data_IF_240185703957
#
_entry.id   IF_240185703957
#
_cell.length_a   1.000
_cell.length_b   1.000
_cell.length_c   1.000
_cell.angle_alpha   90.00
_cell.angle_beta   90.00
_cell.angle_gamma   90.00
#
_symmetry.space_group_name_H-M   'P 1'
#
loop_
_entity.id
_entity.type
_entity.pdbx_description
1 polymer ?
#
# COMPACT_ATOMS: atom_id res chain seq x y z
N UNK A 1 0.58 17.24 -6.18
CA UNK A 1 -0.62 16.21 -6.75
C UNK A 1 -0.65 14.88 -6.00
N UNK A 2 -2.22 14.74 -5.62
CA UNK A 2 -2.52 13.61 -4.48
C UNK A 2 -2.18 12.09 -5.44
N UNK A 3 -2.03 11.12 -5.15
CA UNK A 3 -2.13 10.10 -5.12
C UNK A 3 -3.43 8.74 -5.24
N UNK A 4 -4.10 8.68 -6.63
CA UNK A 4 -5.16 7.94 -6.45
C UNK A 4 -5.19 6.77 -6.05
N UNK A 5 -6.39 6.26 -5.60
CA UNK A 5 -6.15 4.91 -5.46
C UNK A 5 -5.69 3.29 -6.20
N UNK A 6 -6.12 3.91 -8.14
CA UNK A 6 -5.42 3.10 -8.97
C UNK A 6 -3.91 3.47 -8.79
N UNK A 7 -3.02 4.44 -8.43
CA UNK A 7 -1.58 4.71 -8.62
C UNK A 7 -1.75 3.73 -7.68
N UNK A 8 -1.76 3.85 -5.84
CA UNK A 8 -1.68 3.25 -4.84
C UNK A 8 -1.65 1.50 -5.14
N UNK A 9 -2.58 1.06 -5.90
CA UNK A 9 -2.89 -0.55 -6.59
C UNK A 9 -2.00 -0.89 -7.33
N UNK A 10 -1.55 0.02 -8.58
CA UNK A 10 -0.53 0.02 -9.54
C UNK A 10 0.90 -0.51 -8.56
N UNK A 11 1.14 0.72 -7.16
CA UNK A 11 2.40 0.47 -6.67
C UNK A 11 2.79 -0.48 -6.12
N UNK A 12 1.41 -0.98 -5.47
CA UNK A 12 1.67 -2.60 -4.41
C UNK A 12 1.70 -3.75 -5.68
N UNK A 13 1.11 -3.85 -6.57
CA UNK A 13 1.60 -4.93 -7.74
C UNK A 13 2.92 -4.97 -7.89
N UNK A 14 3.73 -3.67 -8.75
CA UNK A 14 4.86 -3.72 -9.22
C UNK A 14 5.60 -3.43 -7.63
N UNK A 15 5.67 -3.48 -6.87
CA UNK A 15 6.33 -3.65 -5.22
C UNK A 15 6.10 -5.10 -4.80
N UNK A 16 5.15 -5.74 -5.21
CA UNK A 16 5.11 -6.80 -4.71
C UNK A 16 5.74 -8.27 -5.66
N UNK A 17 5.84 -6.97 -7.06
CA UNK A 17 6.24 -8.56 -8.18
C UNK A 17 8.33 -8.06 -8.05
N UNK A 18 8.57 -6.68 -7.51
CA UNK A 18 9.78 -6.54 -7.89
C UNK A 18 10.35 -7.12 -6.39
N UNK A 19 10.19 -7.57 -5.12
CA UNK A 19 10.12 -7.71 -4.24
C UNK A 19 9.56 -9.06 -3.56
N UNK A 20 10.47 -10.38 -3.38
CA UNK A 20 9.60 -11.13 -2.66
C UNK A 20 8.86 -10.87 -0.94
N UNK A 21 9.77 -10.14 -0.59
CA UNK A 21 9.66 -9.96 0.84
C UNK A 21 8.82 -9.23 0.93
N UNK A 22 8.48 -8.13 -0.02
CA UNK A 22 7.38 -7.01 0.27
C UNK A 22 6.17 -7.87 -0.02
N UNK A 23 5.61 -8.88 -0.69
CA UNK A 23 4.68 -9.88 -1.27
C UNK A 23 4.38 -10.42 0.29
N UNK A 24 5.40 -11.43 1.35
CA UNK A 24 5.39 -11.93 1.95
C UNK A 24 4.61 -10.90 3.22
N UNK A 25 5.69 -9.96 3.49
CA UNK A 25 4.93 -8.92 4.50
C UNK A 25 3.77 -8.39 4.49
N UNK A 26 3.53 -8.10 2.92
CA UNK A 26 1.85 -7.33 2.77
C UNK A 26 0.89 -8.71 2.67
N UNK A 27 0.98 -10.05 2.44
CA UNK A 27 0.06 -11.02 2.72
C UNK A 27 -0.37 -11.41 4.20
N UNK A 28 0.95 -11.41 4.94
CA UNK A 28 1.10 -11.54 6.51
C UNK A 28 -0.05 -10.32 7.30
N UNK A 29 -0.10 -8.95 6.43
CA UNK A 29 -0.73 -7.87 7.41
C UNK A 29 -2.03 -8.16 6.72
N UNK A 30 -2.53 -8.38 6.04
CA UNK A 30 -3.83 -8.84 5.76
C UNK A 30 -4.00 -10.20 5.74
N UNK A 31 -3.52 -10.92 5.88
CA UNK A 31 -3.94 -12.17 6.90
C UNK A 31 -3.99 -12.09 8.62
N UNK A 32 -3.65 -11.04 9.16
CA UNK A 32 -3.83 -10.63 10.42
C UNK A 32 -4.82 -9.77 10.89
N UNK A 33 -5.38 -9.11 9.37
CA UNK A 33 -6.40 -7.90 9.31
C UNK A 33 -6.20 -6.99 9.89
N UNK A 34 -4.54 -6.37 9.92
CA UNK A 34 -4.21 -5.06 10.84
C UNK A 34 -4.75 -3.87 10.23
N UNK A 35 -5.55 -3.17 10.00
CA UNK A 35 -5.86 -2.35 8.81
C UNK A 35 -4.40 -1.40 9.00
N UNK A 36 -4.33 -0.91 10.28
CA UNK A 36 -3.10 0.23 10.34
C UNK A 36 -1.86 -0.13 10.33
N UNK A 37 -1.46 -1.50 10.27
CA UNK A 37 0.05 -2.00 10.07
C UNK A 37 -0.01 -1.65 8.56
N UNK A 38 -1.23 -2.44 7.61
CA UNK A 38 -1.43 -1.82 6.01
C UNK A 38 -1.54 -0.88 5.82
N UNK A 39 -2.27 -0.11 6.51
CA UNK A 39 -2.37 1.60 5.66
C UNK A 39 -0.45 2.30 5.88
N UNK A 40 -0.43 1.69 6.50
CA UNK A 40 1.11 2.61 6.60
C UNK A 40 2.25 1.65 5.99
N UNK A 41 2.30 0.41 5.94
CA UNK A 41 2.85 -0.23 4.56
C UNK A 41 2.57 -0.03 3.42
N UNK A 42 1.49 0.50 2.69
CA UNK A 42 1.05 0.97 1.52
C UNK A 42 1.39 2.39 1.65
N UNK A 43 1.69 3.44 2.81
CA UNK A 43 1.76 4.86 2.26
C UNK A 43 3.46 4.67 2.25
N UNK A 44 3.98 4.11 2.82
CA UNK A 44 5.25 3.78 2.68
C UNK A 44 6.17 3.01 1.33
N UNK A 45 5.55 2.07 0.76
CA UNK A 45 5.50 1.66 -0.25
C UNK A 45 5.51 2.45 -1.57
N UNK A 46 4.02 3.64 -1.40
CA UNK A 46 4.12 4.86 -2.17
C UNK A 46 4.96 6.13 -2.06
N UNK A 47 5.28 6.13 -0.90
CA UNK A 47 6.29 6.96 -0.91
C UNK A 47 7.87 6.57 -1.67
N UNK A 48 8.21 5.26 -1.46
CA UNK A 48 9.62 5.03 -1.89
C UNK A 48 9.36 5.04 -3.64
N UNK A 49 8.12 4.52 -3.92
CA UNK A 49 7.98 3.73 -5.43
C UNK A 49 7.43 5.05 -6.17
N UNK A 50 6.58 5.77 -5.99
CA UNK A 50 6.25 7.24 -6.71
C UNK A 50 7.03 8.05 -6.18
N UNK A 51 8.16 8.12 -5.27
CA UNK A 51 8.42 9.30 -5.01
C UNK A 51 8.08 10.35 -3.77
N UNK A 52 8.61 11.24 -3.34
CA UNK A 52 8.35 12.07 -2.15
C UNK A 52 7.14 13.20 -2.77
N UNK A 53 7.10 13.31 -4.00
CA UNK A 53 6.57 14.75 -4.17
C UNK A 53 5.00 14.18 -4.33
N UNK A 54 4.70 12.77 -4.18
CA UNK A 54 3.04 12.48 -4.35
C UNK A 54 2.73 12.75 -2.83
N UNK A 55 1.57 13.19 -2.49
CA UNK A 55 1.30 13.17 -1.13
C UNK A 55 -0.02 11.82 -1.10
N UNK A 56 0.60 11.39 -0.54
CA UNK A 56 -0.75 9.49 -0.05
C UNK A 56 -1.66 10.24 1.10
N UNK A 57 -3.09 10.45 0.74
CA UNK A 57 -3.75 10.77 1.73
C UNK A 57 -4.28 9.70 2.92
N UNK A 58 -3.99 9.60 3.99
CA UNK A 58 -4.28 8.92 5.24
C UNK A 58 -5.06 7.64 4.56
N UNK A 59 -6.71 8.79 4.37
CA UNK A 59 -8.06 8.33 4.10
C UNK A 59 -8.07 7.27 2.98
N UNK A 60 -7.14 7.79 1.55
CA UNK A 60 -7.29 7.00 0.49
C UNK A 60 -6.49 6.04 0.54
N UNK A 61 -5.41 5.80 1.04
CA UNK A 61 -4.47 4.73 1.97
C UNK A 61 -5.23 3.39 2.88
N UNK A 62 -6.12 4.31 3.59
CA UNK A 62 -7.14 3.12 4.34
C UNK A 62 -7.92 2.63 3.58
N UNK A 63 -8.60 3.69 2.63
CA UNK A 63 -9.68 2.91 1.59
C UNK A 63 -8.95 1.71 1.05
N UNK A 64 -7.73 1.99 0.73
CA UNK A 64 -7.03 0.89 -0.23
C UNK A 64 -6.79 -0.42 0.67
N UNK A 65 -6.40 -0.10 2.06
CA UNK A 65 -5.95 -0.90 2.74
C UNK A 65 -7.60 -2.42 3.18
N UNK A 66 -8.25 -1.54 3.38
CA UNK A 66 -10.07 -1.87 3.82
C UNK A 66 -10.51 -2.68 2.43
N UNK A 67 -9.86 -2.70 1.20
CA UNK A 67 -10.17 -3.29 -0.33
C UNK A 67 -9.66 -4.76 -0.10
N UNK A 68 -8.65 -4.70 0.22
CA UNK A 68 -7.43 -6.08 1.31
C UNK A 68 -8.11 -7.04 1.79
N UNK A 69 -8.89 -6.99 3.11
CA UNK A 69 -8.95 -7.17 4.13
C UNK A 69 -10.66 -8.00 3.98
N UNK A 70 -10.74 -9.22 4.12
CA UNK A 70 -12.42 -9.59 3.73
C UNK A 70 -13.07 -9.34 4.61
#
# INVERSE_FOLDING_TARGET
MHVTESDIRATIASARVTDPRIAAQFDDKVDRGDISALTNMISSLVRVFLGTTKNVDHDTASRVARSYLR
#
